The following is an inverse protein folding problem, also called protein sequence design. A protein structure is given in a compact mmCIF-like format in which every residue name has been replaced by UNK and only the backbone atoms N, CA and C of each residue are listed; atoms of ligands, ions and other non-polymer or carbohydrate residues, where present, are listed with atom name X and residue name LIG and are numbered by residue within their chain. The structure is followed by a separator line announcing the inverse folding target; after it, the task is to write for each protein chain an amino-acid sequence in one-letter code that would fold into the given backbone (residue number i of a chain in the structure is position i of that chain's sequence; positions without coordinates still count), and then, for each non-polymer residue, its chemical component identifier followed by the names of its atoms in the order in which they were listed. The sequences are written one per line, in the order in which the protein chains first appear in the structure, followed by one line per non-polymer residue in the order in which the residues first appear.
data_IF_487824520382
#
_entry.id   IF_487824520382
#
_cell.length_a   1.000
_cell.length_b   1.000
_cell.length_c   1.000
_cell.angle_alpha   90.00
_cell.angle_beta   90.00
_cell.angle_gamma   90.00
#
_symmetry.space_group_name_H-M   'P 1'
#
loop_
_entity.id
_entity.type
_entity.pdbx_description
1 polymer ?
#
# COMPACT_ATOMS: atom_id res chain seq x y z
N UNK A 1 -21.57 -10.23 -42.54
CA UNK A 1 -21.63 -9.14 -42.16
C UNK A 1 -21.06 -9.76 -40.68
N UNK A 2 -19.91 -8.73 -40.65
CA UNK A 2 -19.36 -9.42 -38.74
C UNK A 2 -20.03 -7.82 -37.91
N UNK A 3 -21.09 -8.35 -37.25
CA UNK A 3 -21.67 -7.99 -36.82
C UNK A 3 -20.95 -6.64 -35.36
N UNK A 4 -20.99 -5.32 -35.45
CA UNK A 4 -20.25 -4.36 -35.39
C UNK A 4 -20.36 -4.56 -33.61
N UNK A 5 -21.69 -4.60 -32.80
CA UNK A 5 -21.55 -4.98 -31.29
C UNK A 5 -20.52 -6.25 -30.92
N UNK A 6 -20.19 -7.14 -31.93
CA UNK A 6 -19.07 -8.37 -31.36
C UNK A 6 -17.82 -7.70 -31.40
N UNK A 7 -17.45 -7.23 -32.29
CA UNK A 7 -15.97 -6.44 -32.51
C UNK A 7 -15.77 -5.28 -30.94
N UNK A 8 -16.87 -4.18 -30.83
CA UNK A 8 -17.10 -3.31 -29.93
C UNK A 8 -16.35 -4.10 -28.41
N UNK A 9 -17.11 -5.52 -28.37
CA UNK A 9 -17.42 -6.00 -26.98
C UNK A 9 -16.20 -6.66 -26.68
N UNK A 10 -14.95 -7.48 -27.89
CA UNK A 10 -13.83 -7.95 -27.96
C UNK A 10 -12.62 -6.54 -27.44
N UNK A 11 -13.27 -5.26 -28.24
CA UNK A 11 -12.24 -4.35 -27.49
C UNK A 11 -12.15 -4.01 -26.33
N UNK A 12 -13.64 -4.17 -25.65
CA UNK A 12 -13.40 -3.26 -24.47
C UNK A 12 -13.19 -4.98 -23.31
N UNK A 13 -13.19 -6.38 -23.64
CA UNK A 13 -12.68 -7.28 -22.90
C UNK A 13 -10.92 -6.97 -23.23
N UNK A 14 -10.36 -7.05 -24.23
CA UNK A 14 -8.85 -6.40 -24.69
C UNK A 14 -8.45 -5.34 -23.42
N UNK A 15 -9.18 -4.42 -23.43
CA UNK A 15 -9.07 -2.90 -23.01
C UNK A 15 -9.19 -3.23 -21.13
N UNK A 16 -9.91 -4.44 -20.27
CA UNK A 16 -10.17 -4.49 -19.20
C UNK A 16 -9.04 -5.79 -19.25
N UNK A 17 -8.63 -6.14 -19.57
CA UNK A 17 -7.13 -7.22 -19.81
C UNK A 17 -6.08 -6.28 -19.26
N UNK A 18 -5.78 -5.28 -20.72
CA UNK A 18 -4.26 -4.64 -20.23
C UNK A 18 -4.61 -3.31 -18.97
N UNK A 19 -5.15 -2.97 -18.64
CA UNK A 19 -5.83 -2.40 -17.42
C UNK A 19 -5.56 -3.61 -16.40
N UNK A 20 -6.06 -4.44 -16.11
CA UNK A 20 -5.75 -5.37 -15.25
C UNK A 20 -4.17 -5.88 -14.90
N UNK A 21 -3.48 -6.43 -16.48
CA UNK A 21 -2.39 -6.67 -16.22
C UNK A 21 -1.45 -5.40 -15.82
N UNK A 22 -1.76 -4.02 -16.35
CA UNK A 22 -1.17 -2.84 -15.75
C UNK A 22 -1.40 -2.83 -14.31
N UNK A 23 -2.81 -2.79 -13.38
CA UNK A 23 -2.51 -2.98 -12.44
C UNK A 23 -1.97 -4.30 -11.68
N UNK A 24 -2.20 -5.34 -11.84
CA UNK A 24 -1.20 -6.03 -11.41
C UNK A 24 0.57 -6.36 -11.29
N UNK A 25 1.01 -5.83 -12.44
CA UNK A 25 2.43 -5.24 -12.94
C UNK A 25 2.74 -3.90 -11.77
N UNK A 26 2.05 -2.72 -11.98
CA UNK A 26 2.01 -1.39 -10.89
C UNK A 26 2.05 -1.63 -9.63
N UNK A 27 1.38 -2.90 -9.11
CA UNK A 27 1.07 -3.50 -8.15
C UNK A 27 2.36 -3.93 -7.46
N UNK A 28 2.83 -5.05 -8.62
CA UNK A 28 4.15 -5.36 -8.31
C UNK A 28 5.20 -4.69 -8.06
N UNK A 29 5.40 -4.06 -9.12
CA UNK A 29 6.51 -2.76 -8.88
C UNK A 29 6.95 -1.86 -7.54
N UNK A 30 5.12 -1.61 -7.05
CA UNK A 30 4.74 -0.77 -5.97
C UNK A 30 5.60 -1.87 -5.07
N UNK A 31 5.01 -3.35 -4.32
CA UNK A 31 5.33 -4.36 -3.51
C UNK A 31 6.97 -4.50 -3.61
N UNK A 32 7.54 -4.45 -4.62
CA UNK A 32 9.07 -4.74 -5.44
C UNK A 32 9.83 -3.27 -4.55
N UNK A 33 9.37 -2.26 -4.70
CA UNK A 33 9.87 -1.01 -4.76
C UNK A 33 10.09 -0.69 -3.16
N UNK A 34 9.07 -1.84 -2.40
CA UNK A 34 9.36 -1.86 -0.85
C UNK A 34 8.32 -1.04 -0.44
N UNK A 35 7.13 -1.19 -0.12
CA UNK A 35 5.96 -0.24 0.68
C UNK A 35 6.40 -0.53 2.12
N UNK A 36 7.56 -1.31 2.45
CA UNK A 36 8.23 -1.67 4.19
C UNK A 36 9.58 -0.70 4.49
N UNK A 37 10.05 -1.03 2.84
CA UNK A 37 11.74 -0.73 2.97
C UNK A 37 12.18 0.65 1.37
N UNK A 38 11.42 0.86 1.63
CA UNK A 38 11.97 2.50 0.84
C UNK A 38 12.80 3.05 1.85
N UNK A 39 13.86 3.53 1.00
CA UNK A 39 14.85 4.53 1.75
C UNK A 39 14.44 5.84 2.25
N UNK A 40 13.23 5.87 1.60
CA UNK A 40 12.41 7.62 1.60
C UNK A 40 11.46 7.55 2.71
N UNK A 41 10.65 5.91 2.87
CA UNK A 41 10.20 5.76 4.47
C UNK A 41 10.53 5.55 5.44
N UNK A 42 11.78 5.71 5.42
CA UNK A 42 13.09 5.17 6.93
C UNK A 42 13.58 6.83 7.38
N UNK A 43 12.85 7.67 8.39
CA UNK A 43 13.35 8.32 8.97
C UNK A 43 14.54 8.41 9.09
N UNK A 44 15.80 9.29 9.06
CA UNK A 44 17.05 9.10 9.40
C UNK A 44 17.13 10.65 10.44
N UNK A 45 18.14 10.28 11.38
CA UNK A 45 18.51 11.51 12.50
C UNK A 45 19.70 11.17 12.02
N UNK A 46 20.74 12.22 12.10
CA UNK A 46 21.93 12.45 12.54
C UNK A 46 21.98 12.74 14.29
N UNK A 47 22.63 11.73 15.03
CA UNK A 47 22.20 11.92 16.70
C UNK A 47 23.48 12.97 17.25
N UNK A 48 24.75 13.38 15.99
CA UNK A 48 25.05 14.99 16.48
C UNK A 48 23.98 15.94 16.60
N UNK A 49 22.96 15.83 15.80
CA UNK A 49 21.77 17.14 15.76
C UNK A 49 21.14 17.02 16.45
N UNK A 50 21.08 16.62 17.59
CA UNK A 50 19.73 16.11 18.17
C UNK A 50 20.22 16.94 19.75
N UNK A 51 19.17 17.81 20.32
CA UNK A 51 19.54 17.88 21.52
C UNK A 51 19.45 17.18 22.59
N UNK A 52 20.86 16.63 23.07
CA UNK A 52 21.29 15.66 23.97
C UNK A 52 20.80 15.79 25.43
N UNK A 53 20.23 16.75 26.00
CA UNK A 53 19.90 16.92 26.77
C UNK A 53 18.42 16.60 27.43
N UNK A 54 17.53 16.52 25.84
CA UNK A 54 16.47 15.85 25.81
C UNK A 54 15.97 14.66 24.98
N UNK A 55 16.87 14.70 23.87
CA UNK A 55 16.93 12.84 23.37
C UNK A 55 18.32 12.00 23.50
N UNK A 56 18.10 10.94 23.88
CA UNK A 56 18.82 10.07 24.11
C UNK A 56 19.14 8.69 23.32
N UNK A 57 20.11 8.25 22.00
CA UNK A 57 20.16 7.23 21.85
C UNK A 57 20.92 6.48 22.16
N UNK A 58 20.59 5.50 22.34
CA UNK A 58 21.11 4.28 22.95
C UNK A 58 20.95 2.93 21.73
N UNK A 59 22.38 2.37 21.71
CA UNK A 59 22.41 1.09 20.80
C UNK A 59 23.35 0.69 21.88
N UNK A 60 22.82 -1.21 21.73
CA UNK A 60 23.01 -1.79 22.91
C UNK A 60 23.17 -1.27 24.67
N UNK A 61 22.24 -0.72 24.72
CA UNK A 61 22.44 0.22 26.11
C UNK A 61 23.67 1.16 26.00
N UNK A 62 24.28 1.33 25.47
CA UNK A 62 25.33 2.12 25.03
C UNK A 62 24.79 3.70 24.32
N UNK A 63 24.98 4.96 25.57
CA UNK A 63 24.49 6.37 24.62
C UNK A 63 25.28 6.20 23.78
N UNK A 64 24.86 6.95 22.58
CA UNK A 64 25.74 7.16 21.14
C UNK A 64 25.71 8.93 21.08
N UNK A 65 26.43 9.30 20.69
CA UNK A 65 26.69 10.89 20.63
C UNK A 65 26.43 10.99 18.91
N UNK A 66 27.24 10.07 18.29
CA UNK A 66 27.29 10.52 16.62
C UNK A 66 27.19 9.30 15.88
N UNK A 67 27.00 9.39 14.67
CA UNK A 67 26.10 8.25 13.53
C UNK A 67 24.87 8.62 13.34
N UNK A 68 23.90 7.98 12.96
CA UNK A 68 23.02 7.58 12.28
C UNK A 68 22.10 6.89 12.83
N UNK A 69 20.72 7.12 13.06
CA UNK A 69 19.61 6.46 13.45
C UNK A 69 18.54 6.37 12.37
N UNK A 70 18.03 5.15 12.17
CA UNK A 70 16.79 5.10 10.65
C UNK A 70 15.69 4.19 11.66
N UNK A 71 14.75 5.19 11.46
CA UNK A 71 13.49 4.27 11.98
C UNK A 71 12.09 4.13 11.22
N UNK A 72 11.42 3.22 11.64
CA UNK A 72 10.13 2.85 10.51
C UNK A 72 9.12 2.47 11.67
N UNK A 73 8.27 2.05 11.59
CA UNK A 73 6.98 1.05 11.92
C UNK A 73 7.21 0.19 12.45
N UNK A 74 8.53 -0.59 11.32
CA UNK A 74 8.65 -1.80 11.87
C UNK A 74 10.47 -2.17 12.81
N UNK A 75 11.02 -1.43 12.30
CA UNK A 75 12.17 -1.55 13.05
C UNK A 75 12.96 0.18 13.05
N UNK A 76 13.77 -0.02 14.71
CA UNK A 76 14.89 0.88 14.22
C UNK A 76 16.28 0.20 14.11
N UNK A 77 16.90 1.23 13.53
CA UNK A 77 18.58 0.85 13.10
C UNK A 77 19.35 1.87 12.97
N UNK A 78 20.87 1.76 13.75
CA UNK A 78 21.74 2.67 13.57
C UNK A 78 22.77 2.14 13.06
N UNK A 79 23.22 3.04 12.33
CA UNK A 79 24.20 2.88 11.13
C UNK A 79 25.74 4.11 11.83
N UNK A 80 26.94 3.94 11.93
CA UNK A 80 27.96 4.82 12.16
C UNK A 80 28.28 6.01 10.77
N UNK A 81 28.05 5.40 9.61
CA UNK A 81 28.10 6.13 8.64
C UNK A 81 26.50 6.37 7.81
N UNK A 82 26.69 7.55 7.20
CA UNK A 82 25.08 7.53 6.79
C UNK A 82 24.36 6.64 5.54
N UNK A 83 23.68 5.87 6.09
CA UNK A 83 22.86 4.97 4.62
C UNK A 83 22.56 5.47 3.71
N UNK A 84 22.42 6.63 3.55
CA UNK A 84 22.38 7.48 2.28
C UNK A 84 23.66 7.39 1.21
N UNK A 85 24.38 7.05 1.14
CA UNK A 85 25.48 7.21 0.58
C UNK A 85 26.30 6.05 0.70
N UNK A 86 25.83 4.97 1.55
CA UNK A 86 26.22 3.36 1.68
C UNK A 86 25.59 2.11 1.68
N UNK A 87 24.17 2.72 2.08
CA UNK A 87 23.25 1.66 1.82
C UNK A 87 23.54 1.25 4.04
N UNK A 88 22.23 0.26 3.98
CA UNK A 88 22.12 -0.10 5.32
C UNK A 88 23.29 -1.16 5.26
N UNK A 89 24.56 -1.64 5.33
CA UNK A 89 25.24 -2.42 5.30
C UNK A 89 25.91 -3.39 6.05
N UNK A 90 25.63 -1.81 7.62
CA UNK A 90 26.17 -2.60 8.87
C UNK A 90 25.33 -2.26 10.36
N UNK A 91 23.88 -2.15 10.11
CA UNK A 91 22.74 -1.79 10.67
C UNK A 91 22.67 -2.65 12.15
N UNK A 92 22.87 -1.81 13.15
CA UNK A 92 22.49 -2.34 14.41
C UNK A 92 21.15 -2.19 14.70
N UNK A 93 20.44 -3.17 14.76
CA UNK A 93 18.67 -3.34 15.41
C UNK A 93 18.49 -2.53 16.65
N UNK A 94 19.47 -3.58 17.93
CA UNK A 94 19.27 -2.86 19.32
C UNK A 94 19.10 -1.31 19.83
N UNK A 95 18.14 -0.85 19.11
CA UNK A 95 18.15 1.21 19.17
C UNK A 95 17.01 1.21 20.17
N UNK A 96 17.42 2.36 20.72
CA UNK A 96 16.49 2.98 21.86
C UNK A 96 16.59 4.48 21.40
N UNK A 97 15.69 4.74 20.96
CA UNK A 97 15.75 6.72 21.03
C UNK A 97 14.28 7.14 22.26
N UNK A 98 15.65 7.27 23.13
CA UNK A 98 14.33 7.67 24.62
C UNK A 98 14.16 9.36 24.51
N UNK A 99 12.67 10.11 24.34
CA UNK A 99 12.69 11.31 24.38
C UNK A 99 11.46 11.82 25.52
N UNK A 100 11.76 13.13 26.14
CA UNK A 100 11.89 13.55 27.00
C UNK A 100 9.63 14.05 26.44
N UNK A 101 8.99 13.28 27.19
CA UNK A 101 7.70 13.90 26.90
C UNK A 101 7.38 15.04 27.61
N UNK A 102 5.60 15.36 26.99
CA UNK A 102 5.28 16.80 27.41
C UNK A 102 5.08 16.58 29.06
N UNK A 103 5.03 15.47 29.65
CA UNK A 103 4.92 15.48 31.16
C UNK A 103 6.78 15.08 32.26
N UNK A 104 7.37 15.45 31.33
CA UNK A 104 8.73 14.92 32.21
C UNK A 104 9.12 13.15 32.16
N UNK A 105 8.28 12.57 31.48
CA UNK A 105 8.64 11.19 31.18
C UNK A 105 8.99 10.66 30.57
N UNK A 106 10.15 10.30 30.43
CA UNK A 106 10.84 9.63 29.18
C UNK A 106 10.10 8.15 28.59
N UNK A 107 9.85 8.45 27.20
CA UNK A 107 9.39 7.30 26.37
C UNK A 107 10.24 6.51 24.89
N UNK A 108 10.72 5.32 25.00
CA UNK A 108 10.99 5.15 24.45
C UNK A 108 10.43 4.91 22.89
N UNK A 109 10.68 5.33 22.01
CA UNK A 109 10.36 5.00 20.76
C UNK A 109 10.55 3.71 20.36
N UNK A 110 11.53 3.64 20.04
CA UNK A 110 11.26 2.08 19.41
C UNK A 110 10.82 1.09 20.01
N UNK A 111 11.01 1.09 21.03
CA UNK A 111 10.31 0.18 21.55
C UNK A 111 9.06 -0.07 22.00
N UNK A 112 8.75 0.81 21.73
CA UNK A 112 6.53 1.30 22.37
C UNK A 112 6.18 1.14 20.66
N UNK A 113 7.27 1.45 19.19
CA UNK A 113 6.91 1.11 18.04
C UNK A 113 6.76 -0.28 17.81
N UNK A 114 7.67 -0.91 18.36
CA UNK A 114 7.99 -2.46 18.27
C UNK A 114 6.61 -2.70 19.00
N UNK A 115 6.48 -2.63 19.99
CA UNK A 115 5.19 -3.72 20.73
C UNK A 115 3.91 -2.63 20.25
N UNK A 116 3.55 -1.81 20.38
CA UNK A 116 2.25 -0.96 19.86
C UNK A 116 1.56 -1.40 18.68
N UNK A 117 2.60 -0.79 17.09
CA UNK A 117 2.67 -0.77 15.97
C UNK A 117 2.40 -1.88 14.76
N UNK A 118 2.54 -2.99 15.72
CA UNK A 118 2.77 -4.45 15.23
C UNK A 118 1.37 -4.64 14.60
N UNK A 119 0.80 -4.77 15.42
CA UNK A 119 -0.77 -5.68 15.53
C UNK A 119 -1.52 -4.57 14.08
N UNK A 120 -1.52 -3.57 13.71
CA UNK A 120 -2.50 -2.52 13.40
C UNK A 120 -1.60 -2.73 11.56
N UNK A 121 -0.19 -2.34 11.61
CA UNK A 121 0.69 -2.16 10.53
C UNK A 121 0.51 -3.93 9.70
N UNK A 122 0.81 -5.32 11.12
CA UNK A 122 0.48 -6.09 10.42
C UNK A 122 -1.27 -6.55 9.51
N UNK A 123 -1.87 -5.85 9.65
CA UNK A 123 -3.63 -5.79 9.44
C UNK A 123 -3.53 -5.03 8.35
N UNK A 124 -2.95 -4.15 7.95
CA UNK A 124 -2.62 -3.48 6.67
C UNK A 124 -1.96 -3.68 5.80
N UNK A 125 -0.91 -4.94 6.44
CA UNK A 125 -0.16 -5.33 5.28
C UNK A 125 -1.08 -6.32 4.96
N UNK A 126 -1.48 -7.45 5.70
CA UNK A 126 -2.23 -8.39 4.90
C UNK A 126 -3.57 -8.14 4.25
N UNK A 127 -4.13 -6.97 4.26
CA UNK A 127 -5.41 -6.57 3.19
C UNK A 127 -4.64 -6.25 1.97
N UNK A 128 -3.04 -5.72 2.31
CA UNK A 128 -2.58 -5.24 0.99
C UNK A 128 -2.22 -6.69 0.40
N UNK A 129 -1.78 -7.62 1.14
CA UNK A 129 -2.19 -9.01 0.31
C UNK A 129 -3.01 -9.70 -0.13
N UNK A 130 -4.11 -9.66 0.66
CA UNK A 130 -5.35 -10.33 -0.11
C UNK A 130 -5.66 -9.28 -1.09
N UNK A 131 -5.65 -7.78 -1.13
CA UNK A 131 -6.18 -7.14 -1.89
C UNK A 131 -5.15 -7.40 -3.64
N UNK A 132 -4.05 -7.76 -3.64
CA UNK A 132 -3.23 -8.11 -4.18
C UNK A 132 -3.67 -9.65 -5.14
N UNK A 133 -4.22 -10.52 -4.28
CA UNK A 133 -4.68 -11.94 -4.37
C UNK A 133 -6.11 -11.64 -5.32
N UNK A 134 -6.94 -10.54 -4.89
CA UNK A 134 -7.94 -10.20 -5.42
C UNK A 134 -7.82 -9.89 -7.04
N UNK A 135 -6.33 -8.93 -7.06
CA UNK A 135 -6.27 -8.04 -8.00
C UNK A 135 -6.17 -9.34 -9.68
N UNK A 136 -5.29 -10.61 -8.96
CA UNK A 136 -4.67 -11.09 -10.02
C UNK A 136 -6.07 -12.17 -10.16
N UNK A 137 -7.06 -12.56 -9.34
CA UNK A 137 -8.00 -13.26 -9.83
C UNK A 137 -9.21 -12.77 -10.33
N UNK A 138 -9.61 -11.51 -10.21
CA UNK A 138 -9.84 -10.54 -11.26
C UNK A 138 -9.60 -11.19 -12.57
N UNK A 139 -8.15 -10.93 -12.80
CA UNK A 139 -7.82 -11.38 -14.14
C UNK A 139 -7.41 -12.71 -14.87
N UNK A 140 -7.57 -13.57 -13.79
CA UNK A 140 -8.32 -15.08 -14.36
C UNK A 140 -9.27 -15.05 -14.51
N UNK A 141 -10.32 -14.62 -14.00
CA UNK A 141 -11.72 -14.74 -14.43
C UNK A 141 -12.05 -13.86 -15.98
N UNK A 142 -11.18 -12.89 -16.01
CA UNK A 142 -11.91 -12.26 -17.50
C UNK A 142 -11.06 -12.90 -18.26
N UNK A 143 -10.34 -14.03 -18.53
CA UNK A 143 -9.48 -14.07 -19.75
C UNK A 143 -10.32 -14.83 -19.86
N UNK A 144 -11.25 -16.24 -19.80
CA UNK A 144 -12.17 -16.54 -20.60
C UNK A 144 -12.99 -16.09 -20.85
N UNK A 145 -13.38 -15.15 -20.96
CA UNK A 145 -14.24 -14.06 -21.69
C UNK A 145 -13.50 -13.84 -23.23
N UNK A 146 -12.61 -14.13 -23.14
CA UNK A 146 -12.07 -13.73 -24.45
C UNK A 146 -12.09 -14.84 -25.42
N UNK A 147 -12.61 -16.09 -25.01
CA UNK A 147 -13.38 -17.53 -26.08
C UNK A 147 -14.45 -17.38 -26.72
N UNK A 148 -14.38 -17.37 -27.49
CA UNK A 148 -15.93 -16.73 -29.03
C UNK A 148 -17.30 -17.90 -28.18
N UNK A 149 -16.79 -18.72 -27.63
CA UNK A 149 -18.15 -19.57 -26.89
C UNK A 149 -18.74 -19.51 -25.37
N UNK A 150 -18.13 -18.37 -25.31
CA UNK A 150 -18.05 -17.82 -23.52
C UNK A 150 -19.73 -17.08 -23.17
N UNK A 151 -20.13 -17.71 -23.03
CA UNK A 151 -21.49 -16.85 -23.24
C UNK A 151 -21.95 -16.69 -21.72
N UNK A 152 -21.27 -17.48 -20.94
CA UNK A 152 -21.87 -17.28 -19.07
C UNK A 152 -21.51 -16.68 -18.54
N UNK A 153 -22.66 -15.87 -18.63
CA UNK A 153 -23.29 -13.98 -17.39
C UNK A 153 -22.86 -14.44 -15.52
N UNK A 154 -22.76 -15.47 -15.48
CA UNK A 154 -22.22 -15.82 -13.82
C UNK A 154 -20.82 -15.70 -13.85
N UNK A 155 -20.32 -15.84 -14.82
CA UNK A 155 -18.25 -15.30 -14.82
C UNK A 155 -18.28 -13.75 -14.76
N UNK A 156 -19.17 -13.07 -15.60
CA UNK A 156 -19.42 -11.44 -15.86
C UNK A 156 -19.71 -11.34 -14.19
N UNK A 157 -20.58 -11.60 -13.36
CA UNK A 157 -21.44 -10.84 -12.09
C UNK A 157 -19.73 -11.70 -10.67
N UNK A 158 -19.02 -12.56 -11.15
CA UNK A 158 -18.11 -13.22 -10.24
C UNK A 158 -16.96 -12.06 -10.73
N UNK A 159 -16.57 -11.55 -11.45
CA UNK A 159 -15.81 -10.71 -11.95
C UNK A 159 -16.05 -9.49 -10.96
N UNK A 160 -17.53 -9.04 -11.77
CA UNK A 160 -17.63 -7.69 -10.91
C UNK A 160 -17.72 -7.92 -9.92
N UNK A 161 -18.28 -8.78 -8.58
CA UNK A 161 -17.97 -8.79 -6.94
C UNK A 161 -16.38 -8.94 -6.62
N UNK A 162 -15.29 -9.77 -7.59
CA UNK A 162 -13.89 -9.61 -7.15
C UNK A 162 -13.39 -8.35 -7.40
N UNK A 163 -14.13 -7.75 -8.24
CA UNK A 163 -13.89 -6.33 -8.75
C UNK A 163 -13.93 -5.18 -7.35
N UNK A 164 -15.11 -5.49 -7.05
CA UNK A 164 -15.66 -4.39 -6.01
C UNK A 164 -15.05 -5.15 -4.55
N UNK A 165 -14.84 -5.93 -4.46
CA UNK A 165 -14.18 -6.74 -3.09
C UNK A 165 -12.24 -6.09 -3.46
N UNK A 166 -11.55 -5.59 -4.34
CA UNK A 166 -10.98 -5.49 -4.32
C UNK A 166 -10.91 -4.10 -4.37
N UNK A 167 -11.66 -3.39 -4.69
CA UNK A 167 -11.90 -1.59 -4.26
C UNK A 167 -12.09 -1.44 -2.63
N UNK A 168 -12.68 -2.18 -2.25
CA UNK A 168 -12.99 -1.84 -1.40
C UNK A 168 -11.66 -2.57 -0.02
N UNK A 169 -11.33 -3.75 -0.30
CA UNK A 169 -10.14 -4.41 0.49
C UNK A 169 -8.97 -3.18 0.10
N UNK A 170 -8.29 -2.90 -0.75
CA UNK A 170 -7.40 -2.03 -1.12
C UNK A 170 -7.79 -0.58 -0.17
N UNK A 171 -9.03 0.01 -0.56
CA UNK A 171 -9.39 1.00 0.31
C UNK A 171 -9.09 1.10 2.36
N UNK A 172 -9.88 0.12 2.36
CA UNK A 172 -9.30 0.03 3.77
C UNK A 172 -8.19 0.19 4.09
N UNK A 173 -7.37 -1.19 3.43
CA UNK A 173 -6.01 -0.99 3.58
C UNK A 173 -4.80 0.11 3.18
N UNK A 174 -5.11 0.82 2.27
CA UNK A 174 -4.60 2.05 1.84
C UNK A 174 -5.21 2.94 3.00
N UNK A 175 -6.20 3.25 3.55
CA UNK A 175 -6.35 4.05 4.66
C UNK A 175 -5.74 3.69 5.86
N UNK A 176 -5.97 2.70 6.27
CA UNK A 176 -5.15 2.30 7.00
C UNK A 176 -4.01 2.67 7.27
N UNK A 177 -3.28 1.97 6.06
CA UNK A 177 -1.67 2.71 5.85
C UNK A 177 -1.40 4.49 6.10
N UNK A 178 -2.16 4.71 5.90
CA UNK A 178 -1.94 6.41 5.59
C UNK A 178 -2.18 6.94 7.23
N UNK A 179 -3.56 6.28 7.58
CA UNK A 179 -3.59 6.61 9.10
C UNK A 179 -2.40 6.18 10.05
N UNK A 180 -2.35 5.16 9.89
CA UNK A 180 -1.25 4.10 10.37
C UNK A 180 -0.15 5.75 10.29
N UNK A 181 0.15 6.18 9.42
CA UNK A 181 1.49 6.84 9.47
C UNK A 181 1.13 8.29 9.81
N UNK A 182 0.32 8.77 9.37
CA UNK A 182 -0.16 9.79 10.00
C UNK A 182 -0.04 10.14 11.93
N UNK A 183 -0.71 8.59 12.53
CA UNK A 183 -0.57 8.85 13.81
C UNK A 183 0.72 8.12 14.32
N UNK A 184 1.98 7.89 13.74
CA UNK A 184 2.99 7.56 14.47
C UNK A 184 3.71 7.80 15.36
N UNK A 185 3.92 9.00 15.99
CA UNK A 185 4.25 9.83 17.23
C UNK A 185 3.12 9.43 18.13
N UNK A 186 2.02 9.20 18.01
CA UNK A 186 0.78 9.43 19.10
C UNK A 186 0.93 7.45 19.33
N UNK A 187 1.40 6.55 18.26
CA UNK A 187 1.43 5.29 18.87
C UNK A 187 2.76 4.89 19.39
N UNK A 188 3.83 5.65 19.08
CA UNK A 188 4.93 5.60 20.38
C UNK A 188 4.69 6.17 21.69
N UNK A 189 3.72 7.14 21.99
CA UNK A 189 3.39 7.46 22.95
C UNK A 189 3.61 8.85 23.74
N UNK A 190 3.80 9.79 22.36
CA UNK A 190 3.91 10.69 22.12
C UNK A 190 3.44 11.49 21.52
N UNK A 191 3.32 13.24 21.66
CA UNK A 191 2.84 13.80 20.78
C UNK A 191 4.22 14.78 19.71
N UNK A 192 3.36 14.63 18.70
CA UNK A 192 4.08 15.11 17.29
C UNK A 192 4.94 16.27 17.59
N UNK A 193 4.25 17.48 17.54
CA UNK A 193 4.77 18.77 17.68
C UNK A 193 5.45 18.94 19.17
N UNK A 194 5.43 18.39 19.98
CA UNK A 194 6.43 18.09 21.11
C UNK A 194 7.75 17.37 20.50
N UNK A 195 7.79 16.31 20.47
CA UNK A 195 8.72 15.52 19.59
C UNK A 195 9.85 16.31 18.67
N UNK A 196 8.82 16.89 17.88
CA UNK A 196 9.61 18.10 16.57
C UNK A 196 10.11 18.90 16.98
N UNK A 197 9.27 19.91 18.21
CA UNK A 197 9.93 21.21 18.06
C UNK A 197 11.25 21.25 19.46
N UNK A 198 10.91 20.13 20.55
CA UNK A 198 11.96 19.82 21.43
C UNK A 198 12.62 18.76 21.48
N UNK A 199 12.76 17.90 20.94
CA UNK A 199 13.47 16.53 20.55
C UNK A 199 14.41 16.96 19.23
N UNK A 200 13.54 17.20 18.25
CA UNK A 200 14.20 17.59 17.35
C UNK A 200 14.19 15.93 16.08
N UNK A 201 13.14 15.55 16.48
CA UNK A 201 12.91 14.47 15.17
C UNK A 201 12.25 14.91 14.24
N UNK A 202 12.22 14.18 13.14
CA UNK A 202 11.73 14.47 11.71
C UNK A 202 10.09 14.22 11.72
N UNK A 203 9.69 15.25 10.96
CA UNK A 203 8.47 14.94 10.93
C UNK A 203 8.17 14.03 10.06
N UNK A 204 6.90 12.91 10.29
CA UNK A 204 6.38 11.67 9.20
C UNK A 204 5.50 12.18 8.31
N UNK A 205 6.02 12.24 7.12
CA UNK A 205 5.95 12.58 5.86
C UNK A 205 5.39 11.01 5.03
N UNK A 206 4.07 11.61 4.60
CA UNK A 206 3.65 10.37 3.39
C UNK A 206 4.33 11.14 2.08
N UNK A 207 5.38 10.11 1.68
CA UNK A 207 5.75 10.56 0.67
C UNK A 207 4.64 10.33 -0.43
N UNK A 208 4.92 11.30 -1.80
CA UNK A 208 3.96 12.11 -2.54
C UNK A 208 3.65 10.69 -3.46
N UNK A 209 4.48 10.29 -4.14
CA UNK A 209 4.70 8.92 -4.93
C UNK A 209 3.55 8.03 -4.49
N UNK A 210 3.92 7.98 -3.16
CA UNK A 210 2.81 6.75 -2.15
C UNK A 210 1.22 7.00 -2.71
N UNK A 211 1.02 8.50 -2.40
CA UNK A 211 -0.03 8.80 -2.69
C UNK A 211 -0.95 8.60 -3.82
N UNK A 212 -0.15 9.54 -5.10
CA UNK A 212 -0.41 9.04 -6.04
C UNK A 212 -0.41 8.07 -7.12
N UNK A 213 0.67 6.92 -6.31
CA UNK A 213 -0.04 5.33 -6.68
C UNK A 213 -1.12 4.81 -5.73
N UNK A 214 -1.45 5.37 -4.57
CA UNK A 214 -2.57 4.61 -4.06
C UNK A 214 -3.71 5.40 -5.05
N UNK A 215 -3.84 6.78 -5.43
CA UNK A 215 -4.81 7.37 -6.33
C UNK A 215 -5.21 6.25 -7.74
N UNK A 216 -4.22 6.29 -8.40
CA UNK A 216 -3.25 5.84 -10.00
C UNK A 216 -4.70 4.17 -9.92
N UNK A 217 -4.23 3.26 -8.43
CA UNK A 217 -4.62 1.92 -8.55
C UNK A 217 -6.50 2.20 -8.20
N UNK A 218 -7.06 3.05 -7.62
CA UNK A 218 -8.21 3.35 -7.50
C UNK A 218 -8.61 3.63 -8.60
N UNK A 219 -8.39 4.54 -9.40
CA UNK A 219 -9.04 5.01 -10.96
C UNK A 219 -9.26 4.03 -11.77
N UNK A 220 -7.58 3.20 -12.08
CA UNK A 220 -7.76 1.73 -12.67
C UNK A 220 -8.74 0.95 -12.68
N UNK A 221 -8.85 0.59 -11.21
CA UNK A 221 -9.92 -0.52 -10.64
C UNK A 221 -11.43 0.12 -10.92
N UNK A 222 -11.65 1.84 -10.62
CA UNK A 222 -12.65 2.07 -11.51
C UNK A 222 -13.37 1.69 -12.72
N UNK A 223 -12.12 2.30 -13.21
CA UNK A 223 -12.36 2.18 -14.57
C UNK A 223 -12.70 0.70 -15.07
N UNK A 224 -11.67 -0.60 -14.99
CA UNK A 224 -12.25 -1.92 -14.89
C UNK A 224 -13.88 -2.10 -14.73
N UNK A 225 -14.13 -1.50 -13.41
CA UNK A 225 -15.22 -1.79 -13.27
C UNK A 225 -16.56 -1.63 -14.17
N UNK A 226 -16.29 -0.19 -14.40
CA UNK A 226 -16.97 0.54 -15.25
C UNK A 226 -17.28 -0.59 -17.12
N UNK A 227 -16.03 -0.70 -17.44
CA UNK A 227 -15.72 -1.67 -18.65
C UNK A 227 -16.52 -2.91 -18.47
N UNK A 228 -16.55 -3.79 -17.14
CA UNK A 228 -16.93 -4.94 -17.24
C UNK A 228 -18.53 -4.44 -17.04
N UNK A 229 -19.16 -3.78 -16.47
CA UNK A 229 -20.25 -3.01 -16.47
C UNK A 229 -21.08 -2.85 -17.55
N UNK A 230 -20.35 -2.42 -18.46
CA UNK A 230 -20.71 -1.82 -19.82
C UNK A 230 -20.55 -3.57 -20.37
N UNK A 231 -19.68 -4.10 -20.56
CA UNK A 231 -19.68 -5.63 -21.24
C UNK A 231 -21.30 -6.27 -20.51
N UNK A 232 -21.54 -6.11 -19.40
CA UNK A 232 -22.62 -6.82 -18.80
C UNK A 232 -23.92 -6.00 -19.83
N UNK A 233 -23.72 -4.87 -19.81
CA UNK A 233 -25.00 -4.26 -20.32
C UNK A 233 -25.24 -4.70 -21.67
N UNK A 234 -24.39 -4.64 -22.44
CA UNK A 234 -24.41 -4.48 -23.85
C UNK A 234 -24.53 -6.68 -24.07
N UNK A 235 -24.47 -7.24 -23.16
CA UNK A 235 -24.75 -8.81 -23.51
C UNK A 235 -26.40 -8.71 -23.17
N UNK A 236 -26.84 -7.82 -22.09
CA UNK A 236 -28.31 -8.08 -21.46
C UNK A 236 -29.31 -7.68 -22.64
N UNK A 237 -28.78 -6.97 -23.54
CA UNK A 237 -30.03 -5.64 -24.50
C UNK A 237 -29.46 -6.92 -25.72
N UNK A 238 -28.67 -8.18 -26.17
CA UNK A 238 -29.12 -8.68 -27.49
C UNK A 238 -29.92 -9.46 -27.59
N UNK A 239 -30.84 -9.27 -28.73
CA UNK A 239 -32.55 -9.76 -28.34
C UNK A 239 -31.65 -11.31 -28.23
N UNK A 240 -33.20 -12.07 -27.77
CA UNK A 240 -32.87 -13.50 -27.89
C UNK A 240 -34.11 -13.63 -29.16
N UNK A 241 -32.91 -14.21 -30.35
CA UNK A 241 -33.24 -15.16 -31.51
C UNK A 241 -34.38 -16.25 -31.21
N UNK A 242 -35.58 -15.80 -31.32
CA UNK A 242 -36.83 -16.83 -31.12
C UNK A 242 -36.68 -17.43 -32.77
N UNK A 243 -35.87 -18.82 -32.47
CA UNK A 243 -36.06 -19.76 -33.94
C UNK A 243 -37.40 -19.92 -33.89
N UNK A 244 -38.11 -18.98 -34.67
CA UNK A 244 -39.65 -19.84 -35.26
C UNK A 244 -38.91 -21.12 -35.87
N UNK A 245 -39.56 -22.48 -35.38
CA UNK A 245 -39.51 -23.52 -36.31
C UNK A 245 -40.64 -23.52 -37.03
N UNK A 246 -40.36 -23.50 -38.63
CA UNK A 246 -41.66 -23.98 -39.01
C UNK A 246 -42.19 -25.04 -38.97
N UNK A 247 -43.71 -25.26 -38.73
CA UNK A 247 -44.68 -25.79 -38.75
C UNK A 247 -44.83 -26.83 -40.10
#
# INVERSE_FOLDING_TARGET
MVDKNIIFRYFLILLAIAIGLFQVSSKYIYNQNGVYFRTGDIYGINVSQLPNNLTIIKVDGQRKMQGFVYFSYQMCVYNEEDAKQYGLINSIQNVSIIVNGIKGKNVDICKNLTQQSSTKFTLSYHLMLISSLLCFLKLIIVFPLCLPRYRNMILLKCCLMVAIAHLCISFIGDWLLLFSKGMFYSFAGVDENHVIQFNGLPRTLIHEWTVLYLTWEYILCLVFIALISIIWSTRNKSPIYVIASPA
#
